data_IF_117740508786
#
_entry.id   IF_117740508786
#
_cell.length_a   1.000
_cell.length_b   1.000
_cell.length_c   1.000
_cell.angle_alpha   90.00
_cell.angle_beta   90.00
_cell.angle_gamma   90.00
#
_symmetry.space_group_name_H-M   'P 1'
#
loop_
_entity.id
_entity.type
_entity.pdbx_description
1 polymer ?
#
# COMPACT_ATOMS: atom_id res chain seq x y z
N UNK A 1 15.54 -33.57 0.08
CA UNK A 1 15.30 -34.21 -1.47
C UNK A 1 15.93 -33.07 -2.15
N UNK A 2 16.40 -33.38 -3.05
CA UNK A 2 17.50 -32.79 -3.77
C UNK A 2 16.44 -32.29 -5.07
N UNK A 3 16.10 -31.21 -4.91
CA UNK A 3 15.13 -30.64 -5.48
C UNK A 3 15.70 -29.78 -6.71
N UNK A 4 15.26 -30.03 -8.53
CA UNK A 4 16.08 -28.37 -8.90
C UNK A 4 15.94 -27.10 -8.79
N UNK A 5 16.68 -26.19 -9.55
CA UNK A 5 16.71 -24.65 -8.98
C UNK A 5 15.25 -24.22 -9.24
N UNK A 6 14.43 -24.81 -10.77
CA UNK A 6 13.02 -24.47 -10.37
C UNK A 6 12.29 -25.51 -9.50
N UNK A 7 12.12 -26.55 -8.75
CA UNK A 7 11.34 -27.09 -7.71
C UNK A 7 11.59 -25.76 -6.47
N UNK A 8 12.71 -25.55 -6.32
CA UNK A 8 13.20 -24.84 -4.95
C UNK A 8 12.54 -23.37 -5.53
N UNK A 9 12.64 -22.49 -6.49
CA UNK A 9 12.16 -21.42 -7.04
C UNK A 9 10.31 -21.56 -6.82
N UNK A 10 9.81 -22.33 -7.33
CA UNK A 10 7.74 -22.87 -7.57
C UNK A 10 7.52 -23.41 -5.70
N UNK A 11 8.69 -23.99 -5.21
CA UNK A 11 8.19 -23.82 -3.40
C UNK A 11 8.14 -22.24 -3.12
N UNK A 12 9.21 -21.85 -3.04
CA UNK A 12 9.62 -20.74 -2.52
C UNK A 12 8.32 -19.78 -2.72
N UNK A 13 7.79 -19.55 -4.33
CA UNK A 13 6.37 -19.12 -4.81
C UNK A 13 5.40 -19.07 -3.97
N UNK A 14 5.19 -20.43 -3.63
CA UNK A 14 4.02 -21.16 -3.35
C UNK A 14 4.12 -20.29 -1.38
N UNK A 15 5.00 -20.92 -0.88
CA UNK A 15 5.69 -19.73 0.59
C UNK A 15 5.05 -18.74 0.58
N UNK A 16 5.68 -17.74 -0.19
CA UNK A 16 5.44 -16.68 -0.78
C UNK A 16 4.09 -16.27 -0.28
N UNK A 17 2.73 -17.15 -1.18
CA UNK A 17 2.04 -16.55 -1.93
C UNK A 17 1.00 -17.19 -0.26
N UNK A 18 1.49 -18.10 0.84
CA UNK A 18 0.75 -18.58 1.93
C UNK A 18 1.66 -17.67 3.34
N UNK A 19 2.35 -16.79 2.84
CA UNK A 19 2.97 -15.77 4.01
C UNK A 19 4.09 -16.60 4.81
N UNK A 20 4.77 -17.54 4.07
CA UNK A 20 5.74 -17.79 4.88
C UNK A 20 7.09 -17.82 4.15
N UNK A 21 7.34 -16.28 4.11
CA UNK A 21 8.54 -15.68 3.70
C UNK A 21 10.19 -16.07 4.20
N UNK A 22 10.38 -16.02 5.35
CA UNK A 22 11.23 -15.98 5.76
C UNK A 22 11.41 -17.25 6.45
N UNK A 23 10.64 -18.50 6.94
CA UNK A 23 10.90 -19.68 7.28
C UNK A 23 10.88 -20.71 6.11
N UNK A 24 10.15 -20.82 4.71
CA UNK A 24 10.19 -20.99 3.68
C UNK A 24 10.96 -20.57 2.55
N UNK A 25 10.29 -19.72 2.37
CA UNK A 25 11.05 -19.03 1.37
C UNK A 25 12.50 -18.46 0.63
N UNK A 26 13.31 -17.78 1.72
CA UNK A 26 14.18 -17.41 2.14
C UNK A 26 15.16 -18.69 1.54
N UNK A 27 15.21 -19.82 2.66
CA UNK A 27 15.96 -21.30 2.51
C UNK A 27 16.21 -21.90 1.12
N UNK A 28 14.71 -21.48 0.44
CA UNK A 28 14.67 -22.12 -1.29
C UNK A 28 15.40 -21.17 -2.19
N UNK A 29 14.98 -20.24 -1.79
CA UNK A 29 15.91 -18.64 -2.65
C UNK A 29 17.33 -19.19 -2.84
N UNK A 30 17.71 -18.74 -1.44
CA UNK A 30 19.37 -18.87 -1.06
C UNK A 30 19.72 -20.29 -1.65
N UNK A 31 19.18 -21.22 -2.11
CA UNK A 31 19.62 -22.72 -2.90
C UNK A 31 19.91 -22.54 -3.97
N UNK A 32 19.27 -21.92 -5.10
CA UNK A 32 19.37 -21.63 -5.96
C UNK A 32 20.48 -21.26 -6.46
N UNK A 33 21.03 -21.89 -7.90
CA UNK A 33 22.49 -21.50 -8.29
C UNK A 33 22.36 -20.33 -9.35
N UNK A 34 22.78 -18.92 -8.49
CA UNK A 34 22.68 -17.94 -9.51
C UNK A 34 23.95 -18.05 -10.35
N UNK A 35 25.00 -18.99 -10.45
CA UNK A 35 26.45 -18.52 -11.40
C UNK A 35 25.95 -19.45 -12.55
N UNK A 36 24.45 -19.84 -12.89
CA UNK A 36 24.11 -20.55 -14.29
C UNK A 36 22.80 -19.51 -14.78
N UNK A 37 22.07 -18.43 -14.15
CA UNK A 37 21.10 -17.28 -14.52
C UNK A 37 21.41 -16.74 -14.89
N UNK A 38 20.74 -15.92 -16.29
CA UNK A 38 21.29 -14.52 -16.83
C UNK A 38 21.34 -13.41 -15.69
N UNK A 39 21.64 -12.47 -15.84
CA UNK A 39 21.62 -10.90 -14.92
C UNK A 39 19.96 -10.71 -14.33
N UNK A 40 19.19 -10.78 -15.07
CA UNK A 40 18.54 -10.45 -14.68
C UNK A 40 17.24 -11.33 -14.04
N UNK A 41 17.36 -12.60 -14.35
CA UNK A 41 16.76 -13.86 -13.55
C UNK A 41 18.13 -14.15 -11.69
N UNK A 42 19.07 -13.23 -11.95
CA UNK A 42 19.88 -12.78 -10.91
C UNK A 42 19.37 -12.09 -9.89
N UNK A 43 19.17 -10.87 -10.29
CA UNK A 43 18.57 -9.83 -10.33
C UNK A 43 17.00 -9.55 -9.47
N UNK A 44 16.25 -10.69 -10.57
CA UNK A 44 15.02 -11.61 -9.45
C UNK A 44 15.04 -12.12 -8.56
N UNK A 45 15.71 -13.49 -8.45
CA UNK A 45 16.73 -14.20 -7.43
C UNK A 45 16.32 -13.45 -6.09
N UNK A 46 17.47 -12.78 -6.15
CA UNK A 46 18.09 -11.67 -4.87
C UNK A 46 16.96 -10.53 -4.92
N UNK A 47 16.04 -9.84 -5.55
CA UNK A 47 15.13 -9.33 -4.81
C UNK A 47 14.03 -10.17 -4.16
N UNK A 48 13.63 -11.07 -4.46
CA UNK A 48 12.89 -11.80 -4.10
C UNK A 48 13.33 -12.52 -2.54
N UNK A 49 14.88 -12.43 -2.16
CA UNK A 49 15.68 -12.92 -1.32
C UNK A 49 15.55 -12.19 -0.37
N UNK A 50 15.57 -10.46 -0.83
CA UNK A 50 15.30 -9.32 -0.13
C UNK A 50 14.27 -9.11 0.75
N UNK A 51 12.95 -9.58 -0.34
CA UNK A 51 11.69 -9.51 0.49
C UNK A 51 11.47 -10.21 1.11
N UNK A 52 12.14 -11.77 0.54
CA UNK A 52 11.88 -12.86 2.11
C UNK A 52 12.38 -12.53 3.48
N UNK A 53 13.26 -11.62 3.77
CA UNK A 53 13.93 -10.98 4.97
C UNK A 53 12.99 -9.99 5.23
N UNK A 54 11.96 -9.48 4.63
CA UNK A 54 11.11 -8.16 5.03
C UNK A 54 10.39 -8.47 6.14
N UNK A 55 9.91 -9.97 6.00
CA UNK A 55 8.85 -10.67 6.99
C UNK A 55 9.19 -10.46 8.70
N UNK A 56 8.88 -9.74 9.52
CA UNK A 56 8.62 -9.09 10.71
C UNK A 56 8.35 -10.45 11.10
N UNK A 57 9.28 -10.79 12.29
CA UNK A 57 9.13 -11.60 13.89
C UNK A 57 8.84 -11.14 14.79
N UNK A 58 8.99 -9.82 14.73
CA UNK A 58 8.01 -8.76 16.12
C UNK A 58 7.95 -7.74 15.67
N UNK A 59 7.28 -6.74 15.77
CA UNK A 59 7.10 -5.53 15.92
C UNK A 59 7.82 -4.41 17.09
N UNK A 60 8.46 -3.85 16.20
CA UNK A 60 9.60 -2.96 16.85
C UNK A 60 10.18 -2.09 15.98
N UNK A 61 10.79 -0.69 16.69
CA UNK A 61 11.27 0.27 15.60
C UNK A 61 12.60 -0.09 14.70
N UNK A 62 13.15 -1.21 16.03
CA UNK A 62 14.84 -1.75 15.07
C UNK A 62 14.21 -3.12 13.58
N UNK A 63 13.21 -3.59 14.25
CA UNK A 63 12.86 -4.43 12.98
C UNK A 63 12.26 -3.74 11.98
N UNK A 64 11.48 -2.90 11.95
CA UNK A 64 10.94 -1.89 11.03
C UNK A 64 11.91 -0.84 10.38
N UNK A 65 12.80 -0.76 11.15
CA UNK A 65 14.00 -0.22 10.17
C UNK A 65 14.67 -1.22 9.24
N UNK A 66 15.28 -2.37 9.96
CA UNK A 66 15.97 -3.76 9.33
C UNK A 66 14.83 -3.87 7.54
N UNK A 67 13.52 -4.11 8.03
CA UNK A 67 12.48 -4.37 7.36
C UNK A 67 12.92 -3.10 5.79
N UNK A 68 12.54 -1.92 6.24
CA UNK A 68 12.89 -0.86 5.44
C UNK A 68 13.88 -0.94 4.51
N UNK A 69 15.22 -1.21 4.84
CA UNK A 69 16.17 -1.57 4.04
C UNK A 69 16.56 -2.78 3.33
N UNK A 70 15.64 -3.92 3.97
CA UNK A 70 15.46 -5.21 2.72
C UNK A 70 14.49 -4.20 1.55
N UNK A 71 13.65 -3.76 2.21
CA UNK A 71 12.14 -3.19 0.89
C UNK A 71 13.18 -2.70 -0.38
N UNK A 72 13.94 -1.38 0.15
CA UNK A 72 15.00 -0.44 -0.21
C UNK A 72 15.62 -1.50 -1.34
N UNK A 73 16.35 -2.09 -1.13
CA UNK A 73 16.96 -3.29 -1.98
C UNK A 73 16.23 -3.84 -3.24
N UNK A 74 15.41 -4.54 -2.43
CA UNK A 74 14.15 -5.44 -3.24
C UNK A 74 13.90 -4.35 -4.23
N UNK A 75 13.46 -3.21 -4.01
CA UNK A 75 12.60 -1.66 -5.21
C UNK A 75 13.76 -1.70 -5.92
N UNK A 76 15.13 -1.61 -5.53
CA UNK A 76 16.14 -1.34 -6.48
C UNK A 76 16.30 -2.09 -7.61
N UNK A 77 16.46 -3.38 -7.50
CA UNK A 77 16.67 -4.33 -8.19
C UNK A 77 15.58 -4.30 -9.06
N UNK A 78 14.08 -4.49 -8.49
CA UNK A 78 12.50 -4.51 -9.46
C UNK A 78 12.73 -3.39 -10.50
N UNK A 79 13.27 -2.06 -10.13
CA UNK A 79 13.19 -1.13 -11.12
C UNK A 79 13.77 -0.53 -12.07
N UNK A 80 15.10 -1.73 -12.35
CA UNK A 80 16.01 -2.04 -13.43
C UNK A 80 15.31 -2.00 -14.80
N UNK A 81 13.43 -3.19 -14.85
CA UNK A 81 13.14 -3.56 -15.90
C UNK A 81 11.61 -2.84 -15.99
N UNK A 82 11.78 -1.68 -16.56
CA UNK A 82 10.82 -0.55 -16.65
C UNK A 82 9.36 -1.45 -17.28
N UNK A 83 9.92 -2.74 -18.63
CA UNK A 83 8.32 -2.34 -18.82
C UNK A 83 7.96 -4.44 -18.01
N UNK A 84 8.72 -4.73 -17.61
CA UNK A 84 8.54 -5.99 -17.63
C UNK A 84 7.90 -6.24 -15.78
N UNK A 85 8.62 -5.49 -15.36
CA UNK A 85 8.39 -5.35 -13.88
C UNK A 85 7.70 -4.55 -13.10
N UNK A 86 7.08 -3.38 -13.80
CA UNK A 86 6.68 -2.25 -13.29
C UNK A 86 5.57 -2.71 -12.01
N UNK A 87 4.75 -3.92 -11.90
CA UNK A 87 3.74 -4.36 -10.89
C UNK A 87 4.87 -4.95 -9.73
N UNK A 88 5.57 -5.72 -9.87
CA UNK A 88 6.24 -6.21 -8.67
C UNK A 88 7.24 -5.00 -8.06
N UNK A 89 7.45 -3.70 -8.78
CA UNK A 89 8.21 -3.02 -8.09
C UNK A 89 7.02 -1.69 -7.47
N UNK A 90 6.00 -1.22 -8.17
CA UNK A 90 5.26 -0.77 -7.99
C UNK A 90 4.58 -1.18 -6.47
N UNK A 91 4.50 -2.71 -6.62
CA UNK A 91 4.52 -3.41 -5.08
C UNK A 91 4.85 -3.58 -4.27
N UNK A 92 6.21 -3.31 -4.15
CA UNK A 92 7.48 -3.03 -3.34
C UNK A 92 7.02 -2.09 -2.55
N UNK A 93 7.44 -0.75 -3.48
CA UNK A 93 6.89 0.56 -3.27
C UNK A 93 5.78 0.96 -2.23
N UNK A 94 4.72 0.11 -2.06
CA UNK A 94 3.38 0.31 -1.56
C UNK A 94 4.19 -0.37 0.09
N UNK A 95 5.04 -1.80 -0.36
CA UNK A 95 5.09 -2.16 0.69
C UNK A 95 5.79 -1.15 2.01
N UNK A 96 7.05 -0.33 1.04
CA UNK A 96 7.90 0.17 1.56
C UNK A 96 7.23 1.87 2.34
N UNK A 97 6.33 2.11 1.60
CA UNK A 97 5.69 2.95 2.05
C UNK A 97 4.68 2.98 3.31
N UNK A 98 4.33 2.03 3.29
CA UNK A 98 3.27 1.46 4.45
C UNK A 98 4.75 0.94 5.66
N UNK A 99 5.31 0.52 5.69
CA UNK A 99 6.69 0.30 6.76
C UNK A 99 6.93 1.30 6.93
N UNK A 100 7.38 2.21 5.70
CA UNK A 100 8.43 3.29 7.01
C UNK A 100 6.59 4.53 7.38
N UNK A 101 5.90 4.50 7.25
CA UNK A 101 4.52 4.57 8.18
C UNK A 101 4.06 3.67 9.51
N UNK A 102 4.96 3.10 9.09
CA UNK A 102 4.35 1.98 10.57
C UNK A 102 5.95 2.64 11.38
N UNK A 103 6.76 2.68 10.42
CA UNK A 103 8.53 3.29 11.23
C UNK A 103 8.26 4.31 12.09
N UNK A 104 7.89 5.64 11.53
CA UNK A 104 7.29 6.91 11.85
C UNK A 104 6.49 6.90 13.34
N UNK A 105 5.56 6.19 13.46
CA UNK A 105 4.36 6.03 13.83
C UNK A 105 4.94 5.30 15.16
N UNK A 106 5.64 4.15 14.96
CA UNK A 106 5.98 3.61 16.18
C UNK A 106 7.48 4.09 16.86
N UNK A 107 8.36 5.15 16.03
CA UNK A 107 9.09 5.98 16.82
C UNK A 107 8.60 7.39 17.26
N UNK A 108 7.20 7.31 17.15
CA UNK A 108 6.42 9.06 17.82
C UNK A 108 6.27 8.50 19.10
N UNK A 109 5.49 6.66 19.12
CA UNK A 109 5.27 6.91 20.26
C UNK A 109 5.90 5.68 21.26
N UNK A 110 6.62 5.03 20.74
CA UNK A 110 7.68 4.33 21.72
C UNK A 110 8.67 4.63 22.57
N UNK A 111 9.37 6.14 22.77
CA UNK A 111 10.05 6.58 23.64
C UNK A 111 8.86 7.64 24.32
N UNK A 112 7.65 7.25 24.39
CA UNK A 112 6.96 7.37 25.39
C UNK A 112 6.45 6.30 26.11
N UNK A 113 5.64 5.42 25.86
CA UNK A 113 5.51 3.91 25.85
C UNK A 113 6.41 3.83 26.97
N UNK A 114 7.73 3.43 26.69
CA UNK A 114 8.92 2.78 27.08
C UNK A 114 9.87 4.54 28.50
N UNK A 115 9.88 5.54 28.68
CA UNK A 115 10.55 6.75 29.00
C UNK A 115 9.84 6.99 30.35
N UNK A 116 8.19 7.68 29.73
CA UNK A 116 7.59 8.02 30.57
C UNK A 116 6.76 7.17 31.78
N UNK A 117 6.51 8.03 32.81
CA UNK A 117 5.88 7.37 34.11
C UNK A 117 4.35 7.88 33.83
N UNK A 118 3.38 6.94 33.96
CA UNK A 118 1.93 6.53 33.75
C UNK A 118 1.61 6.97 35.10
N UNK A 119 0.07 7.49 35.08
CA UNK A 119 -0.73 8.27 33.94
C UNK A 119 0.41 9.56 33.45
N UNK A 120 0.53 9.45 31.96
CA UNK A 120 1.23 10.70 31.23
C UNK A 120 1.00 12.14 31.52
N UNK A 121 1.42 12.95 31.58
CA UNK A 121 1.32 14.73 31.92
C UNK A 121 0.68 14.90 30.40
N UNK A 122 0.01 16.18 30.82
CA UNK A 122 -0.93 17.05 29.63
C UNK A 122 0.00 17.45 28.47
N UNK A 123 1.55 17.84 28.80
CA UNK A 123 2.56 17.90 27.96
C UNK A 123 3.24 17.24 27.09
N UNK A 124 3.07 15.93 27.84
CA UNK A 124 3.51 14.61 26.84
C UNK A 124 2.46 13.85 25.53
N UNK A 125 1.49 14.31 26.24
CA UNK A 125 0.11 14.29 25.22
C UNK A 125 0.38 14.60 24.29
N UNK A 126 0.17 15.98 24.65
CA UNK A 126 0.31 16.84 23.83
C UNK A 126 1.35 16.65 22.33
N UNK A 127 2.41 16.38 23.11
CA UNK A 127 3.75 16.02 21.89
C UNK A 127 3.74 15.20 20.99
N UNK A 128 3.25 14.00 21.53
CA UNK A 128 2.91 12.75 21.00
C UNK A 128 1.82 12.98 19.99
N UNK A 129 0.78 13.38 20.51
CA UNK A 129 -0.61 13.78 19.29
C UNK A 129 0.56 14.51 17.73
N UNK A 130 1.15 15.47 18.58
CA UNK A 130 1.53 17.13 17.27
C UNK A 130 2.80 15.79 16.41
N UNK A 131 3.30 14.87 17.01
CA UNK A 131 4.11 13.70 15.93
C UNK A 131 3.27 13.00 15.26
N UNK A 132 2.20 12.28 15.92
CA UNK A 132 1.42 12.04 15.19
C UNK A 132 1.02 12.20 13.95
N UNK A 133 0.41 13.85 14.18
CA UNK A 133 -0.27 14.47 13.31
C UNK A 133 0.97 14.45 11.85
N UNK A 134 2.12 14.75 12.11
CA UNK A 134 3.12 14.73 11.14
C UNK A 134 3.21 13.04 10.27
N UNK A 135 2.83 12.63 11.26
CA UNK A 135 3.13 11.02 10.05
C UNK A 135 1.74 10.37 9.48
N UNK A 136 0.54 11.20 9.58
CA UNK A 136 -0.36 11.55 8.66
C UNK A 136 -0.08 11.49 7.01
N UNK A 137 0.73 12.16 6.79
CA UNK A 137 1.51 12.49 5.10
C UNK A 137 1.68 10.75 4.76
N UNK A 138 2.39 10.44 5.82
CA UNK A 138 3.23 9.01 5.49
C UNK A 138 2.36 7.68 5.26
N UNK A 139 1.35 7.87 6.13
CA UNK A 139 0.07 6.57 5.95
C UNK A 139 -0.79 6.96 5.15
N UNK A 140 -0.82 8.35 4.88
CA UNK A 140 -1.90 9.01 3.27
C UNK A 140 -1.56 8.48 1.77
N UNK A 141 0.17 8.66 1.85
CA UNK A 141 1.26 8.05 1.08
C UNK A 141 0.58 6.78 0.62
N UNK A 142 1.09 6.07 1.61
CA UNK A 142 0.49 4.16 1.28
C UNK A 142 -0.57 3.94 0.79
N UNK A 143 -1.85 4.58 1.69
CA UNK A 143 -2.95 3.90 1.55
C UNK A 143 -3.47 4.82 -0.40
N UNK A 144 -2.90 5.71 -0.41
CA UNK A 144 -3.08 6.44 -1.97
C UNK A 144 -2.01 5.32 -2.92
N UNK A 145 -0.97 4.70 -2.67
CA UNK A 145 0.02 3.95 -3.19
C UNK A 145 -0.84 2.64 -3.58
N UNK A 146 -1.51 2.03 -2.75
CA UNK A 146 -2.15 0.83 -2.56
C UNK A 146 -3.16 1.02 -3.39
N UNK A 147 -3.71 2.10 -3.52
CA UNK A 147 -5.50 2.70 -4.38
C UNK A 147 -5.04 2.68 -5.51
N UNK A 148 -3.90 3.13 -6.14
CA UNK A 148 -3.27 3.27 -7.51
C UNK A 148 -2.90 2.43 -8.16
N UNK A 149 -2.24 1.15 -6.87
CA UNK A 149 -1.71 -0.04 -7.60
C UNK A 149 -2.85 -1.17 -8.06
N UNK A 150 -4.00 -1.25 -6.97
CA UNK A 150 -5.06 -1.95 -7.48
C UNK A 150 -5.96 -1.60 -8.24
N UNK A 151 -6.11 -0.03 -8.77
CA UNK A 151 -6.69 0.26 -9.69
C UNK A 151 -5.82 0.34 -11.02
N UNK A 152 -4.62 0.00 -11.39
CA UNK A 152 -3.90 -0.18 -12.60
C UNK A 152 -3.42 -1.74 -12.59
N UNK A 153 -3.66 -1.87 -11.70
CA UNK A 153 -3.91 -3.91 -11.92
C UNK A 153 -4.97 -5.20 -12.54
N UNK A 154 -5.15 -4.18 -13.69
CA UNK A 154 -6.67 -4.82 -14.66
C UNK A 154 -6.19 -6.16 -15.16
N UNK A 155 -5.03 -6.68 -15.09
CA UNK A 155 -4.97 -8.03 -16.07
C UNK A 155 -4.48 -9.16 -14.59
N UNK A 156 -4.45 -8.43 -13.20
CA UNK A 156 -4.55 -9.53 -12.23
C UNK A 156 -5.72 -10.34 -11.65
N UNK A 157 -5.45 -11.46 -11.04
CA UNK A 157 -6.51 -12.14 -10.66
C UNK A 157 -7.40 -11.88 -9.08
N UNK A 158 -8.42 -12.43 -9.06
CA UNK A 158 -9.53 -11.66 -8.44
C UNK A 158 -8.68 -11.99 -6.70
N UNK A 159 -8.42 -12.81 -6.49
CA UNK A 159 -7.49 -13.01 -5.13
C UNK A 159 -6.29 -11.93 -5.11
N UNK A 160 -5.55 -11.69 -6.34
CA UNK A 160 -4.72 -10.80 -5.88
C UNK A 160 -5.17 -8.94 -6.03
N UNK A 161 -6.50 -9.21 -6.51
CA UNK A 161 -7.44 -7.89 -6.29
C UNK A 161 -7.63 -7.85 -5.02
N UNK A 162 -8.46 -8.45 -4.64
CA UNK A 162 -8.86 -9.01 -3.21
C UNK A 162 -7.74 -8.75 -1.84
N UNK A 163 -6.49 -9.29 -2.27
CA UNK A 163 -5.80 -8.60 -1.32
C UNK A 163 -4.58 -7.41 -1.33
N UNK A 164 -4.75 -6.58 -2.82
CA UNK A 164 -4.17 -5.18 -3.01
C UNK A 164 -5.55 -4.56 -1.97
N UNK A 165 -6.74 -4.67 -2.09
CA UNK A 165 -7.94 -4.04 -1.71
C UNK A 165 -7.56 -4.01 0.17
N UNK A 166 -7.67 -5.24 0.46
CA UNK A 166 -7.33 -6.00 1.73
C UNK A 166 -6.10 -4.95 2.60
N UNK A 167 -4.77 -5.17 1.65
CA UNK A 167 -3.56 -4.07 2.11
C UNK A 167 -3.87 -2.53 1.84
N UNK A 168 -4.73 -1.94 1.05
CA UNK A 168 -5.04 -1.01 1.37
C UNK A 168 -5.90 -0.28 2.43
N UNK A 169 -7.00 -1.43 2.95
CA UNK A 169 -7.80 -1.34 4.04
C UNK A 169 -7.16 -1.34 5.19
N UNK A 170 -6.30 -2.24 5.51
CA UNK A 170 -4.80 -2.10 6.38
C UNK A 170 -4.30 -0.52 6.70
N UNK A 171 -4.11 0.30 5.79
CA UNK A 171 -3.56 1.61 5.96
C UNK A 171 -4.43 2.00 6.34
N UNK A 172 -5.37 2.13 5.57
CA UNK A 172 -6.63 2.94 6.04
C UNK A 172 -7.10 2.88 7.48
N UNK A 173 -7.15 1.50 8.18
CA UNK A 173 -7.63 1.71 9.55
C UNK A 173 -6.05 2.34 10.67
N UNK A 174 -5.02 2.23 9.85
CA UNK A 174 -3.61 2.83 10.73
C UNK A 174 -4.38 4.32 10.45
N UNK A 175 -4.79 4.78 9.69
CA UNK A 175 -4.80 6.27 9.51
C UNK A 175 -5.97 6.69 10.39
N UNK A 176 -7.12 6.12 10.17
CA UNK A 176 -8.67 5.62 11.06
C UNK A 176 -7.84 5.67 12.70
N UNK A 177 -7.23 5.15 12.90
CA UNK A 177 -6.31 5.30 14.73
C UNK A 177 -5.70 6.39 14.99
N UNK A 178 -5.21 6.87 13.73
CA UNK A 178 -4.25 7.85 14.09
C UNK A 178 -5.46 8.99 13.77
N UNK A 179 -6.06 9.08 13.10
CA UNK A 179 -7.21 10.48 13.39
C UNK A 179 -8.31 10.47 14.44
N UNK A 180 -8.62 9.11 14.75
CA UNK A 180 -9.05 9.08 16.16
C UNK A 180 -8.23 9.77 17.35
N UNK A 181 -6.79 9.58 17.24
CA UNK A 181 -6.20 9.59 18.99
C UNK A 181 -5.65 11.44 18.58
N UNK A 182 -5.59 11.80 17.21
CA UNK A 182 -5.66 13.05 17.29
C UNK A 182 -6.14 14.10 17.46
N UNK A 183 -7.63 13.32 17.15
CA UNK A 183 -9.01 14.43 17.26
C UNK A 183 -9.25 14.95 16.11
N UNK A 184 -8.74 14.25 15.02
CA UNK A 184 -9.49 14.81 13.70
C UNK A 184 -10.08 14.06 13.15
N UNK A 185 -11.09 14.20 12.75
CA UNK A 185 -11.95 13.06 12.17
C UNK A 185 -12.06 12.32 11.53
N UNK A 186 -12.73 10.94 11.47
CA UNK A 186 -12.10 9.55 11.56
C UNK A 186 -13.39 8.87 11.20
N UNK A 187 -13.06 8.55 9.49
CA UNK A 187 -14.48 7.93 8.96
C UNK A 187 -14.30 6.15 9.14
N UNK A 188 -15.55 5.69 9.53
CA UNK A 188 -14.81 4.15 10.19
C UNK A 188 -15.03 3.58 8.58
N UNK A 189 -13.43 2.54 8.30
CA UNK A 189 -13.15 1.88 7.30
C UNK A 189 -14.08 0.67 7.34
N UNK A 190 -14.84 0.85 6.15
CA UNK A 190 -15.67 -0.23 5.44
C UNK A 190 -14.74 -1.26 5.13
N UNK A 191 -15.02 -2.81 5.79
CA UNK A 191 -14.09 -4.23 5.30
C UNK A 191 -15.33 -4.69 5.35
N UNK A 192 -14.95 -5.94 4.03
CA UNK A 192 -15.60 -7.11 3.48
C UNK A 192 -16.37 -7.80 4.59
N UNK A 193 -17.14 -8.26 4.07
CA UNK A 193 -17.86 -9.31 5.16
C UNK A 193 -17.16 -10.59 4.59
N UNK A 194 -17.10 -11.22 3.30
CA UNK A 194 -16.19 -12.51 3.27
C UNK A 194 -15.26 -12.04 2.39
N UNK A 195 -13.91 -12.90 2.33
CA UNK A 195 -13.07 -12.95 1.85
C UNK A 195 -12.95 -14.79 0.95
N UNK A 196 -12.13 -14.38 -0.17
CA UNK A 196 -11.96 -15.73 -1.08
C UNK A 196 -11.15 -16.71 -0.46
N UNK A 197 -11.09 -17.94 -1.76
CA UNK A 197 -10.37 -18.87 -1.24
C UNK A 197 -8.90 -19.46 -1.21
N UNK A 198 -8.50 -18.46 -0.73
CA UNK A 198 -7.03 -18.79 -0.25
C UNK A 198 -7.35 -18.28 1.45
N UNK A 199 -6.06 -18.83 2.06
CA UNK A 199 -6.00 -19.24 3.61
C UNK A 199 -5.06 -17.68 3.80
N UNK A 200 -4.84 -17.16 3.37
CA UNK A 200 -3.80 -15.77 3.76
C UNK A 200 -5.11 -14.76 3.96
N UNK A 201 -5.90 -14.26 2.69
CA UNK A 201 -6.74 -13.43 2.39
C UNK A 201 -7.85 -13.32 3.82
N UNK A 202 -8.28 -14.12 4.37
CA UNK A 202 -9.12 -14.52 5.32
C UNK A 202 -8.61 -14.08 6.64
N UNK A 203 -7.40 -14.89 6.97
CA UNK A 203 -6.93 -14.21 8.21
C UNK A 203 -6.45 -12.99 8.52
N UNK A 204 -5.97 -12.41 7.58
CA UNK A 204 -5.86 -10.77 7.12
C UNK A 204 -7.23 -9.72 7.27
N UNK A 205 -8.22 -10.91 6.81
CA UNK A 205 -9.36 -10.14 6.75
C UNK A 205 -9.82 -10.02 8.40
N UNK A 206 -9.81 -10.85 9.50
CA UNK A 206 -9.93 -11.80 10.48
C UNK A 206 -8.96 -10.41 11.13
N UNK A 207 -7.91 -10.47 11.28
CA UNK A 207 -7.09 -9.53 12.14
C UNK A 207 -7.72 -7.85 11.63
N UNK A 208 -7.85 -7.56 10.91
CA UNK A 208 -8.10 -5.91 9.96
C UNK A 208 -9.96 -6.03 10.70
N UNK A 209 -10.70 -7.13 11.02
CA UNK A 209 -12.04 -6.59 11.61
C UNK A 209 -11.91 -6.58 13.36
N UNK A 210 -10.96 -7.48 13.99
CA UNK A 210 -10.40 -6.85 15.26
C UNK A 210 -9.74 -6.15 15.58
N UNK A 211 -9.22 -5.61 14.97
CA UNK A 211 -8.23 -3.84 15.11
C UNK A 211 -9.38 -3.36 14.96
N UNK A 212 -10.34 -3.46 13.86
CA UNK A 212 -11.18 -1.81 13.61
C UNK A 212 -12.13 -2.35 14.50
N UNK A 213 -12.79 -3.40 15.56
CA UNK A 213 -13.38 -3.45 16.79
C UNK A 213 -12.68 -2.69 17.85
N UNK A 214 -11.24 -2.81 18.15
CA UNK A 214 -11.04 -2.39 19.04
C UNK A 214 -10.25 -0.85 18.73
N UNK A 215 -10.01 -0.31 18.00
CA UNK A 215 -9.72 1.17 17.46
C UNK A 215 -11.39 1.89 18.09
N UNK A 216 -12.79 1.11 17.66
CA UNK A 216 -13.74 1.77 17.69
C UNK A 216 -14.09 1.79 19.24
N UNK A 217 -13.86 0.85 19.73
CA UNK A 217 -13.98 0.87 21.40
C UNK A 217 -13.27 1.70 21.94
N UNK A 218 -11.79 2.14 21.79
CA UNK A 218 -10.97 3.24 21.99
C UNK A 218 -11.49 4.85 21.58
N UNK A 219 -11.89 4.61 20.38
CA UNK A 219 -13.16 5.59 19.63
C UNK A 219 -14.14 6.44 20.36
N UNK A 220 -15.08 5.75 20.59
CA UNK A 220 -16.33 6.24 21.18
C UNK A 220 -16.48 7.20 22.56
N UNK A 221 -15.18 8.10 22.54
CA UNK A 221 -14.54 9.16 23.24
C UNK A 221 -14.84 10.36 23.39
N UNK A 222 -14.64 10.70 21.78
CA UNK A 222 -14.45 12.34 21.43
C UNK A 222 -14.97 12.33 19.51
N UNK A 223 -15.81 13.37 19.64
CA UNK A 223 -16.72 13.87 18.45
C UNK A 223 -15.67 14.97 17.77
N UNK A 224 -15.59 15.03 16.74
CA UNK A 224 -14.92 15.66 15.75
C UNK A 224 -15.08 15.93 14.04
N UNK A 225 -15.21 17.04 13.73
CA UNK A 225 -15.87 17.47 12.33
C UNK A 225 -15.03 17.56 11.02
N UNK A 226 -15.23 17.78 10.14
CA UNK A 226 -14.74 17.69 8.62
C UNK A 226 -14.52 19.23 7.91
N UNK A 227 -13.21 18.92 7.41
CA UNK A 227 -13.05 19.94 6.39
C UNK A 227 -12.10 19.48 4.98
N UNK A 228 -11.82 19.68 3.70
CA UNK A 228 -12.19 20.11 2.95
C UNK A 228 -11.64 19.46 1.56
N UNK A 229 -12.30 19.95 0.47
CA UNK A 229 -12.21 18.91 -0.94
C UNK A 229 -10.71 19.42 -1.56
N UNK A 230 -10.13 18.77 -3.09
CA UNK A 230 -9.23 18.97 -3.91
C UNK A 230 -10.09 19.05 -5.26
N UNK A 231 -10.28 20.30 -5.78
CA UNK A 231 -11.14 20.11 -7.00
C UNK A 231 -11.37 19.06 -8.11
N UNK A 232 -11.82 18.70 -8.27
CA UNK A 232 -11.57 17.07 -9.79
C UNK A 232 -13.16 16.73 -10.15
N UNK A 233 -12.78 17.20 -11.85
CA UNK A 233 -14.69 16.88 -12.44
C UNK A 233 -14.21 15.54 -13.26
N UNK A 234 -15.17 14.74 -13.35
CA UNK A 234 -15.43 13.31 -14.05
C UNK A 234 -16.47 13.02 -14.78
N UNK A 235 -15.77 12.77 -15.95
CA UNK A 235 -17.03 12.39 -17.04
C UNK A 235 -16.76 11.01 -17.57
N UNK A 236 -18.21 10.57 -16.99
CA UNK A 236 -18.39 8.71 -17.70
C UNK A 236 -18.46 8.75 -19.17
N UNK A 237 -18.12 8.50 -19.96
CA UNK A 237 -18.68 8.22 -21.35
C UNK A 237 -18.76 6.61 -21.26
N UNK A 238 -19.58 6.16 -22.36
CA UNK A 238 -19.86 5.08 -22.91
C UNK A 238 -18.81 5.27 -24.04
N UNK A 239 -17.95 3.50 -24.51
CA UNK A 239 -17.58 3.44 -26.12
C UNK A 239 -18.53 3.51 -26.77
N UNK A 240 -18.28 4.07 -28.30
CA UNK A 240 -19.31 4.14 -29.34
C UNK A 240 -18.70 2.44 -29.89
N UNK A 241 -19.48 2.09 -30.63
CA UNK A 241 -19.10 0.48 -31.38
C UNK A 241 -17.82 -0.13 -31.72
N UNK A 242 -17.14 0.59 -31.64
CA UNK A 242 -15.45 0.44 -32.21
C UNK A 242 -14.49 0.79 -31.30
N UNK A 243 -14.55 0.19 -30.17
CA UNK A 243 -13.37 0.58 -28.86
C UNK A 243 -13.18 2.03 -28.83
N UNK A 244 -14.03 3.01 -29.56
CA UNK A 244 -13.55 4.60 -29.39
C UNK A 244 -14.28 5.42 -28.25
N UNK A 245 -13.50 6.14 -27.73
CA UNK A 245 -14.59 7.18 -26.93
C UNK A 245 -14.41 8.70 -26.58
N UNK A 246 -15.03 9.31 -26.73
CA UNK A 246 -14.43 11.21 -26.96
C UNK A 246 -15.27 11.45 -25.88
N UNK A 247 -14.63 12.35 -24.97
CA UNK A 247 -15.07 13.23 -23.68
C UNK A 247 -14.43 14.60 -23.81
N UNK A 248 -15.79 15.83 -24.00
CA UNK A 248 -15.42 16.67 -23.84
C UNK A 248 -15.16 17.63 -22.42
N UNK A 249 -14.34 18.48 -21.89
CA UNK A 249 -13.99 19.07 -20.54
C UNK A 249 -14.03 20.73 -21.10
N UNK A 250 -14.87 21.03 -19.96
CA UNK A 250 -14.89 22.70 -20.71
C UNK A 250 -14.44 23.43 -19.13
N UNK A 251 -13.32 23.80 -18.89
CA UNK A 251 -12.75 24.76 -17.47
C UNK A 251 -12.11 26.00 -17.67
N UNK A 252 -12.99 26.92 -16.42
CA UNK A 252 -12.04 28.17 -16.46
C UNK A 252 -10.81 28.44 -15.84
N UNK A 253 -10.07 28.99 -16.43
CA UNK A 253 -8.59 28.91 -15.42
C UNK A 253 -8.53 30.59 -15.29
N UNK A 254 -7.81 30.83 -14.41
CA UNK A 254 -7.94 32.48 -13.78
C UNK A 254 -6.07 32.60 -14.09
N UNK A 255 -5.63 31.59 -13.87
CA UNK A 255 -4.12 31.54 -13.60
C UNK A 255 -3.15 30.06 -14.28
N UNK A 256 -2.15 30.14 -14.81
CA UNK A 256 -1.62 29.58 -15.62
C UNK A 256 -1.45 27.96 -14.62
N UNK A 257 -1.85 26.86 -15.00
CA UNK A 257 -2.14 25.47 -14.64
C UNK A 257 -1.76 24.19 -15.51
N UNK A 258 -1.32 23.36 -14.87
CA UNK A 258 -0.99 22.00 -15.60
C UNK A 258 -2.56 21.29 -15.20
N UNK A 259 -2.94 20.57 -16.32
CA UNK A 259 -3.57 19.43 -16.33
C UNK A 259 -3.48 18.42 -16.75
N UNK A 260 -4.03 17.62 -15.59
CA UNK A 260 -3.70 15.90 -15.71
C UNK A 260 -4.68 15.16 -16.04
N UNK A 261 -4.83 14.54 -17.60
CA UNK A 261 -5.94 13.83 -17.91
C UNK A 261 -5.57 12.13 -17.37
N UNK A 262 -6.35 11.50 -17.16
CA UNK A 262 -6.37 10.00 -16.71
C UNK A 262 -7.32 9.61 -17.21
N UNK A 263 -7.73 7.83 -17.53
CA UNK A 263 -8.48 6.95 -17.73
C UNK A 263 -8.91 6.81 -17.36
N UNK A 264 -9.86 6.68 -16.50
CA UNK A 264 -10.96 5.18 -15.48
C UNK A 264 -12.10 4.68 -16.40
N UNK A 265 -11.55 3.36 -16.39
CA UNK A 265 -12.45 2.09 -17.03
C UNK A 265 -13.43 1.75 -15.48
N UNK A 266 -14.89 1.58 -16.12
CA UNK A 266 -15.86 1.27 -14.90
C UNK A 266 -16.26 0.11 -15.90
N UNK A 267 -16.15 -1.33 -14.99
CA UNK A 267 -16.34 -2.39 -15.12
C UNK A 267 -18.39 -2.05 -15.49
N UNK A 268 -18.89 -3.05 -16.20
CA UNK A 268 -20.04 -2.80 -16.52
C UNK A 268 -21.09 -3.96 -15.60
N UNK A 269 -20.27 -5.19 -14.85
CA UNK A 269 -21.07 -6.32 -14.04
C UNK A 269 -20.44 -5.88 -12.64
N UNK A 270 -19.57 -5.26 -12.30
CA UNK A 270 -18.96 -4.78 -10.99
C UNK A 270 -18.65 -3.32 -10.36
N UNK A 271 -19.03 -2.48 -11.51
CA UNK A 271 -18.95 -1.60 -11.25
C UNK A 271 -17.55 -0.51 -10.47
N UNK A 272 -16.98 -1.25 -10.65
CA UNK A 272 -15.25 -1.31 -10.24
C UNK A 272 -14.64 -0.57 -11.28
N UNK A 273 -13.93 0.71 -10.79
CA UNK A 273 -12.99 1.66 -11.05
C UNK A 273 -11.77 1.19 -11.52
N UNK A 274 -11.38 1.04 -12.83
CA UNK A 274 -9.99 1.01 -13.12
C UNK A 274 -9.00 2.12 -13.45
N UNK A 275 -7.49 2.74 -12.97
CA UNK A 275 -6.92 3.50 -13.62
C UNK A 275 -5.78 3.45 -14.18
N UNK A 276 -6.07 3.75 -15.38
CA UNK A 276 -4.54 3.75 -16.62
C UNK A 276 -3.59 4.33 -15.87
N UNK A 277 -2.33 3.44 -15.78
CA UNK A 277 -0.85 4.59 -15.59
C UNK A 277 -0.59 5.26 -16.51
N UNK A 278 -1.27 5.68 -17.55
CA UNK A 278 -1.08 6.58 -18.60
C UNK A 278 -1.66 7.63 -18.00
N UNK A 279 -1.09 8.80 -17.80
CA UNK A 279 -1.42 10.26 -17.63
C UNK A 279 -0.94 10.87 -18.60
N UNK A 280 -1.73 12.20 -19.41
CA UNK A 280 -1.98 12.84 -20.15
C UNK A 280 -1.58 14.31 -19.74
N UNK A 281 -0.80 14.74 -19.89
CA UNK A 281 -0.30 16.32 -18.95
C UNK A 281 -0.41 17.53 -20.00
N UNK A 282 -1.26 18.47 -19.84
CA UNK A 282 -1.37 19.87 -20.40
C UNK A 282 -1.15 20.67 -19.71
N UNK A 283 -0.13 21.71 -20.24
CA UNK A 283 0.36 22.81 -19.86
C UNK A 283 -0.82 24.16 -20.60
N UNK A 284 -1.34 24.87 -19.24
CA UNK A 284 -2.12 26.07 -19.91
C UNK A 284 -1.58 27.43 -19.56
N UNK A 285 -0.73 27.83 -20.00
CA UNK A 285 -0.67 29.58 -20.21
C UNK A 285 -1.64 30.66 -19.97
N UNK A 286 -2.19 31.00 -18.93
CA UNK A 286 -2.83 31.74 -19.26
C UNK A 286 -2.14 33.26 -19.23
N UNK A 287 -2.36 34.41 -20.03
CA UNK A 287 -1.72 35.18 -20.38
C UNK A 287 -2.91 36.32 -19.92
N UNK A 288 -1.85 37.03 -19.23
CA UNK A 288 -2.88 38.76 -19.02
C UNK A 288 -2.94 40.07 -20.13
#
# INVERSE_FOLDING_TARGET
MKGTDLDRYVIARVAFRNGHWRRAASSNLEAISTDRLSLENCEWVQALQNLAATQLSEFSVAALFEQNKHLYRSLAQSSQHDAALSFPSDWVACLLYSSDAALQIASAISPTLSWCKHPLSAAVVFRVKKALIACDFGISRACQAWLRLARSSFGADEESIDFLALQHKQCALVQYALHCITGRQASVVPLPTSSGNSTHTPLLLEQLQIASSQIAQLAASDEGITLQLNYTETRTVKPTENIHFTASFLMQFKQTCNIEFSVEFVDGEQGKRWVSDTTASLKVDVKE
#
